data_IF_914525663177
#
_entry.id   IF_914525663177
#
_cell.length_a   1.000
_cell.length_b   1.000
_cell.length_c   1.000
_cell.angle_alpha   90.00
_cell.angle_beta   90.00
_cell.angle_gamma   90.00
#
_symmetry.space_group_name_H-M   'P 1'
#
loop_
_entity.id
_entity.type
_entity.pdbx_description
1 polymer ?
#
# COMPACT_ATOMS: atom_id res chain seq x y z
N UNK A 1 3.53 -4.80 -5.46
CA UNK A 1 2.60 -4.72 -5.22
C UNK A 1 2.12 -3.99 -6.35
N UNK A 2 1.13 -4.66 -7.50
CA UNK A 2 0.46 -3.83 -8.50
C UNK A 2 -0.94 -3.26 -8.15
N UNK A 3 -0.91 -1.79 -8.72
CA UNK A 3 -1.78 -0.97 -8.02
C UNK A 3 -3.28 -1.34 -8.63
N UNK A 4 -3.17 -2.32 -9.62
CA UNK A 4 -4.54 -3.30 -9.99
C UNK A 4 -5.02 -4.20 -8.78
N UNK A 5 -3.90 -5.04 -8.48
CA UNK A 5 -4.45 -6.15 -7.62
C UNK A 5 -4.86 -5.22 -6.19
N UNK A 6 -4.14 -4.44 -5.63
CA UNK A 6 -4.81 -3.59 -4.43
C UNK A 6 -6.40 -3.46 -4.48
N UNK A 7 -6.05 -2.52 -5.72
CA UNK A 7 -7.99 -2.51 -6.08
C UNK A 7 -8.48 -3.55 -6.28
N UNK A 8 -8.58 -4.02 -6.88
CA UNK A 8 -9.43 -5.54 -7.19
C UNK A 8 -9.70 -6.05 -5.61
N UNK A 9 -8.62 -6.20 -4.91
CA UNK A 9 -8.67 -6.56 -3.73
C UNK A 9 -9.72 -6.12 -3.00
N UNK A 10 -9.29 -4.31 -2.47
CA UNK A 10 -10.36 -3.91 -1.88
C UNK A 10 -11.94 -3.52 -2.33
N UNK A 11 -11.78 -3.97 -3.67
CA UNK A 11 -13.14 -4.35 -4.46
C UNK A 11 -14.20 -5.16 -4.04
N UNK A 12 -13.45 -6.13 -3.47
CA UNK A 12 -13.68 -7.48 -3.35
C UNK A 12 -14.43 -7.36 -1.87
N UNK A 13 -13.30 -6.47 -0.86
CA UNK A 13 -13.52 -6.17 0.38
C UNK A 13 -14.79 -5.29 0.64
N UNK A 14 -14.96 -4.43 0.03
CA UNK A 14 -16.82 -3.44 -0.14
C UNK A 14 -17.80 -4.44 -0.76
N UNK A 15 -17.79 -5.10 -1.66
CA UNK A 15 -18.82 -5.95 -2.08
C UNK A 15 -19.32 -7.05 -0.75
N UNK A 16 -18.38 -7.55 -0.19
CA UNK A 16 -18.52 -8.66 0.72
C UNK A 16 -19.03 -7.66 2.44
N UNK A 17 -18.42 -7.09 2.20
CA UNK A 17 -18.46 -6.74 4.09
C UNK A 17 -19.05 -4.68 4.17
N UNK A 18 -19.08 -4.44 3.10
CA UNK A 18 -19.72 -3.18 2.73
C UNK A 18 -21.41 -2.81 3.26
N UNK A 19 -22.08 -3.79 3.55
CA UNK A 19 -23.44 -4.20 3.72
C UNK A 19 -23.39 -3.70 5.63
N UNK A 20 -21.93 -3.75 6.40
CA UNK A 20 -22.00 -3.62 7.46
C UNK A 20 -20.76 -2.94 8.06
N UNK A 21 -19.54 -2.46 7.20
CA UNK A 21 -18.59 -1.76 7.28
C UNK A 21 -18.87 -0.41 6.99
N UNK A 22 -18.90 0.85 7.60
CA UNK A 22 -19.20 1.97 7.03
C UNK A 22 -17.73 2.97 6.73
N UNK A 23 -16.51 2.78 7.88
CA UNK A 23 -15.41 3.25 7.77
C UNK A 23 -14.45 2.49 7.41
N UNK A 24 -13.64 2.83 6.46
CA UNK A 24 -12.31 1.93 6.11
C UNK A 24 -11.29 2.68 6.04
N UNK A 25 -10.01 1.72 6.16
CA UNK A 25 -8.61 2.54 5.86
C UNK A 25 -8.21 1.92 5.25
N UNK A 26 -7.66 2.37 3.55
CA UNK A 26 -6.87 1.54 3.05
C UNK A 26 -5.68 1.31 3.13
N UNK A 27 -4.76 1.85 3.82
CA UNK A 27 -3.23 1.85 4.12
C UNK A 27 -2.94 2.03 5.86
N UNK A 28 -2.66 1.18 6.31
CA UNK A 28 -1.68 1.73 7.97
C UNK A 28 -0.19 2.02 7.32
N UNK A 29 -0.45 3.07 8.12
CA UNK A 29 0.96 3.84 8.72
C UNK A 29 2.15 3.72 6.72
N UNK A 30 1.56 4.28 6.30
CA UNK A 30 2.71 4.25 4.50
C UNK A 30 3.57 4.65 5.37
N UNK A 31 4.35 5.52 5.75
CA UNK A 31 5.68 5.87 6.03
C UNK A 31 6.43 4.74 6.68
N UNK A 32 5.77 3.86 7.83
CA UNK A 32 6.99 3.16 8.12
C UNK A 32 6.90 1.84 7.20
N UNK A 33 6.43 1.82 6.40
CA UNK A 33 6.61 0.60 5.42
C UNK A 33 7.22 1.43 4.75
N UNK A 34 7.55 2.17 4.36
CA UNK A 34 8.71 2.87 2.99
C UNK A 34 9.85 2.79 3.48
N UNK A 35 10.10 3.53 4.69
CA UNK A 35 10.88 3.44 5.45
C UNK A 35 11.74 2.38 6.30
N UNK A 36 11.11 1.54 6.93
CA UNK A 36 11.45 0.63 7.64
C UNK A 36 11.63 -0.91 6.73
N UNK A 37 10.74 -0.82 5.43
CA UNK A 37 10.40 -1.78 4.46
C UNK A 37 11.61 -2.31 3.92
N UNK A 38 12.20 -0.69 2.99
CA UNK A 38 12.79 -0.72 1.93
C UNK A 38 13.64 0.93 2.07
N UNK A 39 14.00 1.32 3.37
CA UNK A 39 14.94 2.10 3.97
C UNK A 39 16.08 1.39 4.56
N UNK A 40 15.67 1.12 5.50
CA UNK A 40 16.47 0.41 6.92
C UNK A 40 16.57 -0.96 6.84
N UNK A 41 15.39 -1.58 6.06
CA UNK A 41 15.43 -2.86 6.06
C UNK A 41 15.08 -4.11 7.18
N UNK A 42 14.27 -3.11 8.24
CA UNK A 42 13.99 -3.44 8.95
C UNK A 42 12.77 -4.33 9.72
N UNK A 43 11.78 -4.16 8.41
CA UNK A 43 10.47 -4.50 8.12
C UNK A 43 10.50 -5.69 7.18
N UNK A 44 9.61 -6.37 6.85
CA UNK A 44 9.11 -7.55 5.48
C UNK A 44 8.80 -5.91 4.59
N UNK A 45 9.63 -6.40 3.31
CA UNK A 45 10.73 -7.47 2.77
C UNK A 45 12.06 -7.38 3.04
N UNK A 46 12.87 -6.43 4.23
CA UNK A 46 13.72 -6.60 4.16
C UNK A 46 15.21 -5.85 3.19
N UNK A 47 14.46 -5.04 2.68
CA UNK A 47 15.14 -4.36 1.17
C UNK A 47 15.66 -2.66 1.71
N UNK A 48 17.21 -3.37 1.56
CA UNK A 48 18.18 -1.68 2.04
C UNK A 48 18.98 -1.86 0.83
N UNK A 49 20.37 -1.06 0.84
CA UNK A 49 21.47 -0.84 0.68
C UNK A 49 22.30 -1.53 1.26
N UNK A 50 23.06 -2.71 0.90
CA UNK A 50 23.80 -4.05 0.86
C UNK A 50 22.73 -4.69 2.45
N UNK A 51 21.45 -5.09 2.59
CA UNK A 51 21.15 -5.78 3.09
C UNK A 51 20.71 -7.07 1.74
N UNK A 52 20.75 -8.49 2.49
CA UNK A 52 20.55 -9.86 2.33
C UNK A 52 19.56 -9.78 0.79
N UNK A 53 18.16 -9.05 1.00
CA UNK A 53 17.17 -9.46 -0.06
C UNK A 53 17.67 -7.82 -1.03
N UNK A 54 18.99 -6.87 -1.06
CA UNK A 54 19.59 -5.95 -1.90
C UNK A 54 17.91 -5.27 -1.98
N UNK A 55 18.62 -3.76 -2.23
CA UNK A 55 18.06 -3.17 -2.67
C UNK A 55 18.38 -1.43 -2.53
N UNK A 56 17.92 -0.23 -2.74
CA UNK A 56 18.42 1.03 -2.59
C UNK A 56 17.77 2.07 -1.70
N UNK A 57 18.72 2.24 -0.40
CA UNK A 57 17.86 3.00 0.66
C UNK A 57 17.54 4.57 0.13
N UNK A 58 18.46 4.62 -0.91
CA UNK A 58 18.22 6.37 -1.59
C UNK A 58 16.92 5.75 -2.72
N UNK A 59 16.51 5.45 -3.32
CA UNK A 59 15.71 5.44 -4.55
C UNK A 59 14.39 4.71 -4.01
N UNK A 60 14.17 2.88 -3.22
CA UNK A 60 13.04 2.30 -2.86
C UNK A 60 12.14 3.27 -1.96
N UNK A 61 12.58 4.00 -1.15
CA UNK A 61 11.41 4.33 -0.02
C UNK A 61 10.73 5.51 -0.94
N UNK A 62 11.07 6.05 -1.78
CA UNK A 62 10.11 6.45 -2.56
C UNK A 62 9.30 6.29 -3.80
N UNK A 63 9.68 5.28 -4.24
CA UNK A 63 8.67 4.41 -5.26
C UNK A 63 7.90 3.56 -4.18
N UNK A 64 8.26 3.28 -3.45
CA UNK A 64 6.99 2.67 -2.79
C UNK A 64 6.09 3.69 -2.66
N UNK A 65 6.20 4.90 -1.41
CA UNK A 65 5.37 5.68 -1.37
C UNK A 65 4.58 6.39 -2.52
N UNK A 66 5.66 6.28 -3.65
CA UNK A 66 4.67 6.59 -4.73
C UNK A 66 3.44 5.57 -5.39
N UNK A 67 4.27 4.75 -4.76
CA UNK A 67 2.90 3.44 -5.80
C UNK A 67 2.07 3.25 -4.18
N UNK A 68 2.36 3.28 -3.19
CA UNK A 68 1.29 3.55 -2.22
C UNK A 68 0.17 4.51 -2.03
N UNK A 69 0.37 6.10 -2.51
CA UNK A 69 -0.80 6.56 -2.62
C UNK A 69 -1.36 7.06 -4.29
N UNK A 70 -0.76 6.38 -4.98
CA UNK A 70 -1.66 5.33 -6.45
C UNK A 70 -2.43 4.65 -5.93
N UNK A 71 -2.06 3.52 -5.62
CA UNK A 71 -3.12 2.71 -4.71
C UNK A 71 -4.07 3.28 -3.84
N UNK A 72 -3.34 3.69 -2.87
CA UNK A 72 -4.92 4.35 -2.07
C UNK A 72 -5.73 5.57 -2.68
N UNK A 73 -5.25 6.07 -4.30
CA UNK A 73 -6.34 7.05 -4.50
C UNK A 73 -7.48 6.43 -5.62
N UNK A 74 -6.59 5.02 -6.04
CA UNK A 74 -7.62 4.10 -6.70
C UNK A 74 -8.77 3.78 -5.90
N UNK A 75 -7.96 2.94 -4.84
CA UNK A 75 -8.77 2.68 -3.86
C UNK A 75 -10.74 3.44 -3.52
N UNK A 76 -10.14 4.62 -3.05
CA UNK A 76 -11.08 5.93 -2.79
C UNK A 76 -11.56 6.33 -3.79
N UNK A 77 -11.60 6.51 -4.81
CA UNK A 77 -12.10 6.97 -6.31
C UNK A 77 -13.09 5.44 -6.50
N UNK A 78 -12.47 4.53 -6.27
CA UNK A 78 -13.63 3.25 -6.51
C UNK A 78 -14.68 3.39 -5.39
N UNK A 79 -14.31 3.30 -4.58
CA UNK A 79 -15.37 3.31 -2.85
C UNK A 79 -16.55 4.34 -3.19
N UNK A 80 -16.18 5.74 -3.74
CA UNK A 80 -16.57 7.14 -3.77
C UNK A 80 -18.02 6.78 -5.21
N UNK A 81 -17.37 6.03 -5.85
CA UNK A 81 -18.13 5.69 -7.27
C UNK A 81 -19.21 4.68 -6.45
N UNK A 82 -18.94 3.92 -6.49
CA UNK A 82 -19.54 2.98 -6.31
C UNK A 82 -20.13 2.08 -5.17
N UNK A 83 -19.48 2.58 -3.71
CA UNK A 83 -19.81 2.35 -2.29
C UNK A 83 -20.20 2.81 -1.71
N UNK A 84 -20.33 4.32 -1.77
CA UNK A 84 -20.83 5.69 -1.00
C UNK A 84 -21.84 6.25 -1.61
#
# INVERSE_FOLDING_TARGET
>A
MDREDYKNYAELLFQRFGDRVKFWITLNQPYSLASKGYGDGSYPPGRCTGCEFGGDSGTEPYIVGHNQLLAHAKVVALYRKRYQ
#
